data_IF_441414027907
#
_entry.id   IF_441414027907
#
_cell.length_a   1.000
_cell.length_b   1.000
_cell.length_c   1.000
_cell.angle_alpha   90.00
_cell.angle_beta   90.00
_cell.angle_gamma   90.00
#
_symmetry.space_group_name_H-M   'P 1'
#
loop_
_entity.id
_entity.type
_entity.pdbx_description
1 polymer ?
#
# COMPACT_ATOMS: atom_id res chain seq x y z
N UNK A 1 34.23 31.94 -6.01
CA UNK A 1 33.60 30.31 -6.25
C UNK A 1 32.81 29.79 -5.34
N UNK A 2 31.43 29.81 -5.26
CA UNK A 2 30.19 29.53 -4.77
C UNK A 2 29.76 28.26 -5.16
N UNK A 3 29.67 27.42 -4.15
CA UNK A 3 29.60 26.12 -4.01
C UNK A 3 27.97 25.91 -4.62
N UNK A 4 27.82 25.31 -5.61
CA UNK A 4 26.99 24.71 -6.06
C UNK A 4 25.97 23.69 -5.20
N UNK A 5 25.01 24.74 -4.69
CA UNK A 5 24.08 23.54 -4.02
C UNK A 5 23.29 22.59 -4.25
N UNK A 6 22.88 21.90 -2.86
CA UNK A 6 23.40 20.07 -2.99
C UNK A 6 21.80 19.82 -3.51
N UNK A 7 21.45 19.04 -4.56
CA UNK A 7 21.06 18.67 -4.94
C UNK A 7 19.88 18.34 -3.85
N UNK A 8 18.47 18.78 -3.86
CA UNK A 8 17.43 18.47 -2.75
C UNK A 8 17.22 16.96 -3.52
N UNK A 9 17.48 15.99 -2.74
CA UNK A 9 16.67 14.67 -3.15
C UNK A 9 15.07 14.37 -2.79
N UNK A 10 14.63 14.83 -4.16
CA UNK A 10 13.44 14.47 -3.86
C UNK A 10 12.43 13.87 -2.94
N UNK A 11 11.07 14.38 -2.48
CA UNK A 11 10.75 13.85 -1.23
C UNK A 11 10.21 12.48 -1.44
N UNK A 12 11.05 11.55 -0.56
CA UNK A 12 11.17 9.97 -0.85
C UNK A 12 9.80 9.63 -0.49
N UNK A 13 8.12 8.87 -0.82
CA UNK A 13 7.42 8.10 -0.42
C UNK A 13 7.82 6.70 0.51
N UNK A 14 6.90 7.20 1.40
CA UNK A 14 7.00 6.01 2.44
C UNK A 14 6.31 4.93 1.54
N UNK A 15 6.76 3.61 2.29
CA UNK A 15 6.15 2.01 1.37
C UNK A 15 4.43 2.29 1.60
N UNK A 16 4.26 2.95 2.76
CA UNK A 16 2.67 2.95 2.42
C UNK A 16 2.14 3.91 1.41
N UNK A 17 3.23 5.24 0.86
CA UNK A 17 2.27 6.16 -0.26
C UNK A 17 2.49 5.40 -1.64
N UNK A 18 4.15 4.59 -2.30
CA UNK A 18 4.23 3.09 -2.68
C UNK A 18 2.53 2.70 -3.39
N UNK A 19 2.26 1.97 -2.07
CA UNK A 19 1.14 1.08 -2.28
C UNK A 19 0.17 2.26 -3.03
N UNK A 20 -0.11 3.24 -2.05
CA UNK A 20 -1.11 4.25 -2.28
C UNK A 20 -1.06 4.76 -3.96
N UNK A 21 -0.10 5.28 -3.95
CA UNK A 21 0.10 5.88 -5.53
C UNK A 21 0.02 4.49 -6.63
N UNK A 22 0.52 3.20 -6.56
CA UNK A 22 0.11 2.20 -7.38
C UNK A 22 -1.48 2.09 -7.08
N UNK A 23 -2.09 2.14 -6.47
CA UNK A 23 -3.67 1.80 -5.77
C UNK A 23 -4.61 3.60 -7.06
N UNK A 24 -4.22 4.02 -6.58
CA UNK A 24 -4.84 5.34 -7.16
C UNK A 24 -4.24 5.67 -8.40
N UNK A 25 -3.07 5.56 -9.23
CA UNK A 25 -3.14 5.46 -10.71
C UNK A 25 -3.42 4.58 -11.07
N UNK A 26 -3.54 3.18 -10.74
CA UNK A 26 -4.11 1.85 -11.83
C UNK A 26 -5.26 2.04 -11.44
N UNK A 27 -6.24 2.88 -10.21
CA UNK A 27 -7.79 3.32 -10.69
C UNK A 27 -8.26 3.91 -11.34
N UNK A 28 -7.28 5.43 -11.59
CA UNK A 28 -7.54 6.21 -12.73
C UNK A 28 -7.58 6.59 -13.65
N UNK A 29 -8.96 6.38 -13.88
CA UNK A 29 -9.09 6.89 -15.96
C UNK A 29 -8.57 7.82 -16.17
N UNK A 30 -7.69 7.51 -17.40
CA UNK A 30 -6.93 9.25 -18.08
C UNK A 30 -6.89 8.49 -19.86
N UNK A 31 -8.12 8.09 -19.95
CA UNK A 31 -8.47 7.56 -21.55
C UNK A 31 -8.88 8.76 -22.16
N UNK A 32 -9.24 9.80 -21.31
CA UNK A 32 -9.37 10.93 -22.02
C UNK A 32 -8.28 12.51 -22.31
N UNK A 33 -7.22 11.75 -21.92
CA UNK A 33 -5.85 12.55 -22.29
C UNK A 33 -4.82 11.57 -23.71
N UNK A 34 -4.97 12.20 -24.88
CA UNK A 34 -4.33 11.50 -26.06
C UNK A 34 -3.24 11.99 -25.84
N UNK A 35 -2.27 12.08 -25.34
CA UNK A 35 -0.66 12.53 -24.90
C UNK A 35 -0.03 11.55 -24.72
N UNK A 36 0.83 10.79 -25.82
CA UNK A 36 1.68 9.53 -25.69
C UNK A 36 2.78 10.10 -24.36
N UNK A 37 3.29 11.40 -23.99
CA UNK A 37 4.46 11.33 -23.38
C UNK A 37 3.69 11.07 -21.84
N UNK A 38 2.49 11.95 -21.38
CA UNK A 38 1.89 11.41 -20.45
C UNK A 38 0.95 9.67 -20.06
N UNK A 39 0.82 9.12 -21.60
CA UNK A 39 0.65 7.98 -20.75
C UNK A 39 1.83 7.08 -20.70
N UNK A 40 2.75 7.36 -21.40
CA UNK A 40 4.20 6.72 -21.11
C UNK A 40 5.07 7.05 -19.63
N UNK A 41 4.12 8.00 -19.14
CA UNK A 41 5.09 8.94 -17.88
C UNK A 41 3.70 7.97 -16.42
N UNK A 42 2.68 7.84 -17.06
CA UNK A 42 1.76 7.19 -15.97
C UNK A 42 1.93 6.05 -15.79
N UNK A 43 2.36 4.89 -16.86
CA UNK A 43 2.44 3.53 -17.30
C UNK A 43 4.14 3.11 -16.72
N UNK A 44 4.96 4.10 -16.77
CA UNK A 44 6.06 4.05 -16.06
C UNK A 44 5.90 3.92 -14.57
N UNK A 45 4.99 4.57 -14.43
CA UNK A 45 5.03 5.55 -12.83
C UNK A 45 4.10 3.69 -11.80
N UNK A 46 3.42 3.05 -12.53
CA UNK A 46 2.69 2.03 -12.34
C UNK A 46 3.52 0.81 -12.42
N UNK A 47 4.28 0.76 -13.20
CA UNK A 47 5.12 -0.55 -13.31
C UNK A 47 6.64 -0.94 -12.22
N UNK A 48 6.99 0.22 -12.26
CA UNK A 48 7.71 0.86 -11.16
C UNK A 48 7.09 0.33 -9.67
N UNK A 49 6.12 1.12 -9.28
CA UNK A 49 5.39 0.67 -7.96
C UNK A 49 5.13 -0.57 -8.03
N UNK A 50 4.13 -1.32 -9.04
CA UNK A 50 3.82 -2.75 -8.89
C UNK A 50 5.10 -3.43 -8.12
N UNK A 51 6.42 -3.19 -9.51
CA UNK A 51 7.62 -4.09 -9.11
C UNK A 51 8.07 -3.55 -7.67
N UNK A 52 8.28 -2.21 -6.79
CA UNK A 52 8.47 -2.44 -5.44
C UNK A 52 6.99 -2.69 -4.65
N UNK A 53 6.25 -2.52 -4.94
CA UNK A 53 5.00 -3.12 -3.78
C UNK A 53 5.14 -4.54 -3.94
N UNK A 54 5.48 -5.16 -4.85
CA UNK A 54 5.68 -6.94 -4.79
C UNK A 54 7.26 -7.08 -3.76
N UNK A 55 7.83 -6.07 -3.56
CA UNK A 55 9.27 -6.39 -2.34
C UNK A 55 8.73 -5.80 -1.30
N UNK A 56 8.09 -4.99 -1.00
CA UNK A 56 7.03 -4.82 0.45
C UNK A 56 6.47 -5.66 0.83
N UNK A 57 5.22 -6.10 -0.22
CA UNK A 57 4.61 -7.31 0.49
C UNK A 57 5.43 -8.43 0.68
N UNK A 58 6.46 -9.04 0.44
CA UNK A 58 7.33 -10.43 0.45
C UNK A 58 7.91 -9.45 2.04
N UNK A 59 8.57 -8.50 2.04
CA UNK A 59 9.35 -7.72 3.30
C UNK A 59 7.97 -8.19 4.30
N UNK A 60 6.97 -7.62 4.40
CA UNK A 60 5.79 -7.53 5.01
C UNK A 60 5.66 -9.64 5.79
N UNK A 61 5.29 -9.81 4.45
CA UNK A 61 5.34 -11.28 4.89
C UNK A 61 6.27 -12.15 5.58
N UNK A 62 7.78 -11.80 5.69
CA UNK A 62 8.69 -11.84 6.28
C UNK A 62 8.82 -11.66 8.08
N UNK A 63 8.15 -10.51 7.65
CA UNK A 63 7.61 -10.28 9.24
C UNK A 63 7.05 -10.59 10.06
N UNK A 64 5.93 -11.24 9.56
CA UNK A 64 4.87 -12.01 10.28
C UNK A 64 5.76 -13.07 10.85
N UNK A 65 6.70 -13.76 10.86
CA UNK A 65 7.25 -14.77 11.01
C UNK A 65 7.16 -16.31 11.24
N UNK A 66 7.56 -17.48 11.20
CA UNK A 66 7.57 -18.65 10.74
C UNK A 66 6.17 -19.07 11.89
N UNK A 67 6.89 -19.22 13.16
CA UNK A 67 5.88 -19.34 14.33
C UNK A 67 4.37 -18.56 14.06
N UNK A 68 4.08 -17.34 14.12
CA UNK A 68 2.73 -16.87 13.87
C UNK A 68 2.25 -17.16 12.74
N UNK A 69 2.64 -17.59 11.13
CA UNK A 69 2.26 -18.30 10.26
C UNK A 69 2.03 -19.55 10.51
N UNK A 70 2.41 -19.95 11.39
CA UNK A 70 2.05 -21.52 11.69
C UNK A 70 0.68 -21.36 12.56
N UNK A 71 0.69 -20.96 13.64
CA UNK A 71 -0.45 -21.07 14.14
C UNK A 71 -1.81 -19.97 13.66
N UNK A 72 -1.59 -18.87 13.03
CA UNK A 72 -2.37 -18.86 12.10
C UNK A 72 -3.05 -20.21 11.46
N UNK A 73 -1.96 -20.21 10.48
CA UNK A 73 -2.70 -21.59 9.93
C UNK A 73 -3.51 -22.74 10.52
N UNK A 74 -3.22 -22.82 11.91
CA UNK A 74 -3.43 -24.42 12.63
C UNK A 74 -4.78 -23.83 13.16
N UNK A 75 -5.01 -22.77 13.02
CA UNK A 75 -6.68 -21.75 13.13
C UNK A 75 -7.14 -21.34 11.98
N UNK A 76 -6.66 -21.98 11.14
CA UNK A 76 -7.52 -20.94 9.62
C UNK A 76 -9.02 -21.46 9.78
N UNK A 77 -9.13 -23.10 9.94
CA UNK A 77 -10.54 -22.94 10.19
C UNK A 77 -11.55 -22.54 10.83
N UNK A 78 -11.19 -22.25 12.52
CA UNK A 78 -11.66 -21.65 13.05
C UNK A 78 -12.28 -20.59 12.77
N UNK A 79 -11.41 -19.66 12.10
CA UNK A 79 -11.36 -18.06 11.87
C UNK A 79 -12.23 -17.93 10.60
N UNK A 80 -12.14 -18.59 9.35
CA UNK A 80 -13.03 -18.89 8.06
C UNK A 80 -14.07 -18.75 8.65
N UNK A 81 -14.51 -20.04 9.53
CA UNK A 81 -15.93 -20.28 9.60
C UNK A 81 -16.80 -18.84 10.71
N UNK A 82 -15.79 -18.39 11.49
CA UNK A 82 -16.69 -17.11 12.23
C UNK A 82 -16.38 -16.03 11.02
N UNK A 83 -15.55 -15.78 10.25
CA UNK A 83 -15.42 -14.89 8.85
C UNK A 83 -17.19 -15.24 7.91
N UNK A 84 -17.14 -16.35 7.78
CA UNK A 84 -18.27 -16.70 6.70
C UNK A 84 -19.47 -16.39 7.54
N UNK A 85 -19.60 -17.00 9.07
CA UNK A 85 -21.00 -16.44 9.73
C UNK A 85 -21.05 -15.22 9.78
N UNK A 86 -20.29 -14.26 9.87
CA UNK A 86 -20.36 -12.77 10.07
C UNK A 86 -20.91 -12.54 8.46
N UNK A 87 -20.06 -13.07 7.61
CA UNK A 87 -20.24 -12.08 6.45
C UNK A 87 -21.98 -12.60 5.65
N UNK A 88 -22.27 -14.44 6.12
CA UNK A 88 -23.68 -14.76 5.71
C UNK A 88 -24.84 -13.69 6.17
N UNK A 89 -25.26 -13.72 4.92
CA UNK A 89 -26.43 -12.43 4.94
C UNK A 89 -26.10 -10.79 4.29
N UNK A 90 -24.53 -10.66 4.58
CA UNK A 90 -24.38 -9.51 4.57
C UNK A 90 -24.08 -8.78 3.22
N UNK A 91 -24.63 -7.58 2.40
CA UNK A 91 -24.19 -7.57 1.35
C UNK A 91 -23.04 -5.91 1.17
N UNK A 92 -23.22 -5.31 3.01
CA UNK A 92 -22.32 -4.55 3.08
C UNK A 92 -21.55 -4.68 4.20
N UNK A 93 -20.38 -4.54 4.43
CA UNK A 93 -19.90 -4.77 5.97
C UNK A 93 -18.69 -3.74 6.52
N UNK A 94 -18.25 -3.13 7.54
CA UNK A 94 -16.83 -2.29 7.80
C UNK A 94 -16.18 -3.22 7.89
N UNK A 95 -14.43 -3.51 7.43
CA UNK A 95 -13.26 -3.63 7.35
C UNK A 95 -13.28 -4.30 8.84
N UNK A 96 -13.11 -2.86 9.52
CA UNK A 96 -13.21 -3.31 10.58
C UNK A 96 -13.77 -4.02 11.96
N UNK A 97 -15.43 -4.60 11.31
CA UNK A 97 -15.78 -5.45 11.99
C UNK A 97 -15.61 -6.38 11.64
N UNK A 98 -15.26 -7.28 10.38
CA UNK A 98 -14.56 -8.49 9.88
C UNK A 98 -13.33 -8.33 11.20
N UNK A 99 -12.85 -7.66 10.89
CA UNK A 99 -11.18 -7.74 12.08
C UNK A 99 -11.09 -7.83 13.27
N UNK A 100 -12.02 -7.32 13.74
CA UNK A 100 -12.67 -7.69 15.07
C UNK A 100 -13.23 -9.46 15.06
N UNK A 101 -14.07 -9.60 14.33
CA UNK A 101 -14.70 -11.04 14.30
C UNK A 101 -13.13 -11.78 14.17
N UNK A 102 -12.36 -11.63 13.52
CA UNK A 102 -11.33 -12.27 12.87
C UNK A 102 -10.38 -12.53 14.88
N UNK A 103 -10.07 -11.24 15.25
CA UNK A 103 -9.25 -11.32 16.42
C UNK A 103 -10.78 -11.80 17.42
N UNK A 104 -11.47 -11.66 17.62
CA UNK A 104 -12.39 -12.86 18.76
C UNK A 104 -12.72 -14.05 17.98
N UNK A 105 -11.99 -14.84 17.06
CA UNK A 105 -12.00 -15.44 16.73
C UNK A 105 -10.78 -16.61 17.16
N UNK A 106 -9.63 -15.82 16.77
CA UNK A 106 -8.31 -16.14 17.65
C UNK A 106 -8.69 -15.91 19.01
N UNK A 107 -8.98 -15.29 19.98
CA UNK A 107 -9.13 -15.62 21.14
C UNK A 107 -9.66 -16.67 21.83
N UNK A 108 -10.85 -17.55 21.29
CA UNK A 108 -10.96 -18.71 21.40
C UNK A 108 -10.68 -19.96 21.19
N UNK A 109 -9.13 -19.76 20.72
CA UNK A 109 -8.50 -20.73 20.54
C UNK A 109 -7.39 -20.93 21.38
N UNK A 110 -6.90 -22.11 21.87
CA UNK A 110 -6.31 -22.88 22.95
C UNK A 110 -4.55 -21.94 23.03
N UNK A 111 -4.39 -21.02 21.68
CA UNK A 111 -3.04 -20.73 21.19
C UNK A 111 -3.40 -18.85 21.63
N UNK A 112 -4.45 -18.37 22.13
CA UNK A 112 -4.76 -17.01 21.90
C UNK A 112 -4.31 -16.08 22.31
N UNK A 113 -3.29 -15.97 23.73
CA UNK A 113 -2.43 -15.21 24.72
C UNK A 113 -1.22 -15.16 23.39
N UNK A 114 -0.84 -16.55 22.96
CA UNK A 114 0.32 -16.47 21.96
C UNK A 114 0.39 -16.00 20.48
N UNK A 115 -0.96 -16.18 20.04
CA UNK A 115 -1.29 -15.33 18.66
C UNK A 115 -1.40 -14.14 18.64
N UNK A 116 -1.95 -13.72 20.06
CA UNK A 116 -1.67 -11.80 20.21
C UNK A 116 -0.77 -11.43 20.34
N UNK A 117 0.24 -12.10 21.14
CA UNK A 117 1.93 -11.25 21.75
C UNK A 117 2.43 -11.20 20.60
N UNK A 118 2.21 -12.42 19.24
CA UNK A 118 3.11 -12.49 17.86
C UNK A 118 2.49 -12.08 17.39
N UNK A 119 1.23 -11.22 17.02
CA UNK A 119 0.25 -10.34 16.27
C UNK A 119 0.72 -8.26 16.65
N UNK A 120 1.04 -8.55 18.07
CA UNK A 120 1.09 -7.39 18.51
C UNK A 120 2.40 -6.94 17.88
N UNK A 121 3.62 -7.72 17.77
CA UNK A 121 4.84 -7.57 17.54
C UNK A 121 5.07 -7.56 15.91
N UNK A 122 4.24 -8.29 15.57
CA UNK A 122 3.95 -8.09 13.85
C UNK A 122 3.24 -6.91 13.80
N UNK A 123 2.55 -6.58 14.10
CA UNK A 123 1.60 -4.46 13.89
C UNK A 123 2.66 -3.80 14.32
N UNK A 124 3.38 -4.08 15.19
CA UNK A 124 4.44 -2.63 15.74
C UNK A 124 5.69 -2.50 14.90
N UNK A 125 5.85 -3.93 14.02
CA UNK A 125 7.31 -3.93 13.24
C UNK A 125 6.70 -3.40 11.79
N UNK A 126 5.12 -3.89 11.23
CA UNK A 126 4.56 -3.72 10.05
C UNK A 126 4.50 -2.36 10.05
N UNK A 127 3.37 -1.15 11.00
CA UNK A 127 3.61 -0.47 11.04
C UNK A 127 4.76 1.09 10.81
N UNK A 128 5.81 0.53 11.86
CA UNK A 128 7.46 1.17 11.46
C UNK A 128 7.74 0.69 10.28
N UNK A 129 7.52 -0.40 9.52
CA UNK A 129 8.31 -0.08 8.39
C UNK A 129 7.09 0.06 7.03
N UNK A 130 5.70 0.48 7.28
CA UNK A 130 5.47 0.76 6.03
C UNK A 130 5.18 2.48 5.90
N UNK A 131 5.44 2.88 6.91
CA UNK A 131 5.71 4.17 7.49
C UNK A 131 7.41 4.58 7.46
N UNK A 132 8.46 3.64 7.27
CA UNK A 132 10.03 4.08 6.42
C UNK A 132 9.33 4.91 5.22
N UNK A 133 10.74 5.26 4.56
CA UNK A 133 10.60 5.84 3.68
C UNK A 133 11.76 4.92 2.99
N UNK A 134 10.57 4.43 1.38
CA UNK A 134 11.07 3.64 0.39
C UNK A 134 12.06 3.98 -0.33
N UNK A 135 13.59 3.77 0.10
CA UNK A 135 14.60 3.76 -0.72
C UNK A 135 14.69 3.53 -1.77
N UNK A 136 14.21 2.78 -2.07
CA UNK A 136 14.27 1.71 -3.94
C UNK A 136 12.70 2.17 -4.74
N UNK A 137 12.33 3.28 -4.61
CA UNK A 137 11.49 3.71 -5.35
C UNK A 137 11.76 5.34 -5.52
N UNK A 138 12.12 5.75 -6.68
CA UNK A 138 12.05 6.99 -7.03
C UNK A 138 10.75 6.83 -8.46
N UNK A 139 10.44 8.38 -8.32
CA UNK A 139 9.04 8.00 -9.35
C UNK A 139 9.38 8.82 -10.08
N UNK A 140 8.93 8.36 -12.02
CA UNK A 140 9.35 9.56 -13.12
C UNK A 140 8.47 10.26 -12.69
N UNK A 141 9.58 11.77 -12.62
CA UNK A 141 8.67 13.28 -12.40
C UNK A 141 7.74 13.73 -13.57
N UNK A 142 7.03 14.17 -13.72
CA UNK A 142 6.06 14.79 -14.61
C UNK A 142 6.26 16.39 -14.04
N UNK A 143 6.76 17.31 -15.59
CA UNK A 143 6.86 18.77 -15.37
C UNK A 143 5.85 19.25 -14.80
N UNK A 144 5.45 20.50 -13.95
CA UNK A 144 4.20 21.18 -13.39
C UNK A 144 4.04 21.78 -14.86
N UNK A 145 4.79 22.73 -15.69
CA UNK A 145 4.04 23.54 -16.85
C UNK A 145 3.72 22.64 -17.75
N UNK A 146 3.97 21.63 -17.84
CA UNK A 146 3.81 20.38 -18.84
C UNK A 146 2.19 19.53 -18.50
N UNK A 147 2.45 19.70 -17.13
CA UNK A 147 1.15 19.01 -15.92
C UNK A 147 -0.36 19.81 -16.95
N UNK A 148 0.05 21.24 -16.51
CA UNK A 148 -0.84 22.45 -16.60
C UNK A 148 -1.69 22.75 -17.62
N UNK A 149 -0.70 22.34 -18.85
CA UNK A 149 -1.51 21.97 -20.75
C UNK A 149 -2.21 20.87 -20.58
N UNK A 150 -2.58 19.92 -19.75
CA UNK A 150 -3.06 18.66 -20.12
C UNK A 150 -4.58 19.17 -19.66
N UNK A 151 -5.93 18.63 -19.93
CA UNK A 151 -6.76 18.49 -19.95
C UNK A 151 -7.56 17.88 -19.02
N UNK A 152 -6.78 17.52 -17.54
CA UNK A 152 -7.29 17.21 -16.15
C UNK A 152 -7.92 17.51 -15.83
N UNK A 153 -8.96 16.35 -15.33
CA UNK A 153 -10.16 16.91 -14.41
C UNK A 153 -9.46 16.45 -13.01
N UNK A 154 -10.18 17.40 -12.03
CA UNK A 154 -9.82 17.29 -10.43
C UNK A 154 -9.65 15.77 -9.72
N UNK A 155 -9.83 14.84 -9.91
CA UNK A 155 -9.44 13.48 -9.48
C UNK A 155 -8.11 12.90 -10.19
N UNK A 156 -7.77 13.74 -11.22
CA UNK A 156 -6.82 12.92 -12.28
C UNK A 156 -5.57 13.78 -11.72
N UNK A 157 -6.00 15.17 -11.69
CA UNK A 157 -4.82 16.11 -10.75
C UNK A 157 -4.15 15.16 -9.47
N UNK A 158 -5.35 15.00 -8.98
CA UNK A 158 -5.21 14.62 -7.32
C UNK A 158 -4.37 13.10 -7.78
N UNK A 159 -5.00 12.45 -8.45
CA UNK A 159 -4.03 11.07 -8.92
C UNK A 159 -2.43 11.26 -8.78
N UNK A 160 -1.58 12.54 -10.02
CA UNK A 160 -0.68 12.20 -10.44
C UNK A 160 0.29 13.78 -9.52
N UNK A 161 -0.61 14.29 -8.08
CA UNK A 161 0.07 15.21 -7.75
C UNK A 161 1.85 14.56 -7.11
N UNK A 162 1.79 13.17 -6.52
CA UNK A 162 2.86 12.78 -6.01
C UNK A 162 4.28 12.56 -7.26
N UNK A 163 3.50 12.74 -8.49
CA UNK A 163 4.61 12.56 -9.50
C UNK A 163 4.96 13.71 -10.33
N UNK A 164 4.79 14.75 -9.78
CA UNK A 164 4.94 16.18 -10.23
C UNK A 164 5.91 16.62 -9.87
N UNK A 165 7.35 17.43 -10.70
CA UNK A 165 8.14 18.12 -10.37
C UNK A 165 7.36 19.46 -9.28
N UNK A 166 8.13 19.75 -7.63
CA UNK A 166 8.05 21.20 -7.47
C UNK A 166 8.69 21.92 -8.23
#
# INVERSE_FOLDING_TARGET
MEKVTGTKKPAKLTNAQVKTLLSVLSATDFDNIEDGKFAYSIQRNIDRATSVSKTIDKAVEAMKGKELQELEKKHAETVKEAANKFLEGKTRYLVADLENVITNAYATTADADRIKVLRDKFIEKHDKFINETCADFEPYKLDAEYVQKLPLKRSQMAAIMPIITE
#
